data_IF_319206611132
#
_entry.id   IF_319206611132
#
_cell.length_a   1.000
_cell.length_b   1.000
_cell.length_c   1.000
_cell.angle_alpha   90.00
_cell.angle_beta   90.00
_cell.angle_gamma   90.00
#
_symmetry.space_group_name_H-M   'P 1'
#
loop_
_entity.id
_entity.type
_entity.pdbx_description
1 polymer ?
#
# COMPACT_ATOMS: atom_id res chain seq x y z
N UNK A 1 8.47 -16.93 9.33
CA UNK A 1 8.99 -16.78 10.41
C UNK A 1 9.86 -18.30 11.11
N UNK A 2 11.08 -18.19 12.29
CA UNK A 2 11.83 -19.12 12.30
C UNK A 2 10.94 -20.03 13.53
N UNK A 3 11.62 -21.04 14.36
CA UNK A 3 10.53 -21.78 15.06
C UNK A 3 10.95 -20.65 16.38
N UNK A 4 11.67 -19.67 16.24
CA UNK A 4 11.94 -19.12 17.64
C UNK A 4 11.08 -17.60 17.51
N UNK A 5 10.57 -17.53 16.03
CA UNK A 5 9.06 -16.22 15.44
C UNK A 5 9.44 -15.29 15.24
N UNK A 6 11.22 -15.19 14.66
CA UNK A 6 11.95 -14.47 14.03
C UNK A 6 11.61 -14.40 12.48
N UNK A 7 11.44 -13.00 11.98
CA UNK A 7 11.70 -13.14 10.45
C UNK A 7 13.42 -13.82 10.11
N UNK A 8 12.64 -15.19 9.35
CA UNK A 8 13.96 -15.48 8.38
C UNK A 8 13.53 -14.54 7.01
N UNK A 9 14.77 -13.67 7.33
CA UNK A 9 15.41 -13.32 5.95
C UNK A 9 16.30 -14.23 5.07
N UNK A 10 16.63 -14.72 5.06
CA UNK A 10 17.06 -16.24 4.02
C UNK A 10 15.90 -16.52 3.64
N UNK A 11 15.08 -16.90 3.83
CA UNK A 11 13.32 -17.86 3.25
C UNK A 11 12.93 -16.62 2.46
N UNK A 12 12.99 -14.98 3.04
CA UNK A 12 12.29 -13.64 2.73
C UNK A 12 12.86 -13.68 0.94
N UNK A 13 14.08 -13.64 1.06
CA UNK A 13 14.81 -13.35 0.03
C UNK A 13 14.69 -14.64 -1.16
N UNK A 14 14.75 -15.55 -0.97
CA UNK A 14 14.50 -16.37 -1.79
C UNK A 14 12.94 -16.42 -2.29
N UNK A 15 12.15 -16.27 -1.22
CA UNK A 15 10.99 -16.10 -1.53
C UNK A 15 10.60 -14.76 -2.94
N UNK A 16 10.84 -14.46 -2.98
CA UNK A 16 11.20 -12.54 -3.53
C UNK A 16 11.71 -13.01 -4.73
N UNK A 17 12.76 -13.39 -4.72
CA UNK A 17 13.87 -14.07 -6.17
C UNK A 17 12.81 -14.95 -6.91
N UNK A 18 12.44 -15.64 -5.85
CA UNK A 18 11.27 -16.80 -6.54
C UNK A 18 10.15 -15.80 -7.60
N UNK A 19 9.84 -14.89 -6.87
CA UNK A 19 8.86 -14.09 -7.17
C UNK A 19 8.87 -13.13 -8.85
N UNK A 20 10.22 -12.82 -8.54
CA UNK A 20 10.56 -12.30 -9.69
C UNK A 20 11.08 -12.90 -11.27
N UNK A 21 11.44 -14.26 -10.49
CA UNK A 21 11.74 -14.87 -11.53
C UNK A 21 10.28 -15.25 -12.25
N UNK A 22 8.97 -15.53 -11.52
CA UNK A 22 7.95 -15.47 -12.24
C UNK A 22 7.26 -14.44 -13.11
N UNK A 23 7.72 -13.27 -13.10
CA UNK A 23 7.46 -12.18 -13.86
C UNK A 23 6.58 -11.19 -12.66
N UNK A 24 6.98 -11.38 -11.52
CA UNK A 24 6.10 -10.37 -10.79
C UNK A 24 6.85 -9.15 -10.79
N UNK A 25 5.66 -7.80 -11.37
CA UNK A 25 6.13 -6.66 -11.89
C UNK A 25 6.59 -5.52 -10.49
N UNK A 26 6.02 -6.19 -9.01
CA UNK A 26 5.93 -5.62 -8.14
C UNK A 26 5.55 -6.22 -6.35
N UNK A 27 6.17 -5.61 -5.60
CA UNK A 27 5.73 -6.78 -4.43
C UNK A 27 5.49 -5.51 -3.49
N UNK A 28 4.24 -5.88 -2.79
CA UNK A 28 3.70 -5.09 -1.52
C UNK A 28 4.56 -5.43 -0.17
N UNK A 29 5.13 -4.97 0.41
CA UNK A 29 5.70 -5.22 1.88
C UNK A 29 5.10 -5.09 3.08
N UNK A 30 5.44 -5.51 3.90
CA UNK A 30 4.51 -5.26 5.43
C UNK A 30 3.29 -5.04 5.11
N UNK A 31 2.10 -5.20 4.36
CA UNK A 31 1.04 -5.31 3.94
C UNK A 31 0.02 -6.51 5.40
N UNK A 32 -1.66 -6.56 5.03
CA UNK A 32 -2.29 -6.96 6.16
C UNK A 32 -1.88 -8.57 5.87
N UNK A 33 -1.91 -9.34 4.58
CA UNK A 33 -1.40 -10.56 4.39
C UNK A 33 0.05 -11.35 4.82
N UNK A 34 0.74 -9.92 4.61
CA UNK A 34 2.15 -10.32 5.43
C UNK A 34 2.35 -9.96 6.60
N UNK A 35 1.08 -9.78 7.74
CA UNK A 35 1.75 -9.59 8.94
C UNK A 35 2.15 -8.27 9.59
N UNK A 36 2.10 -7.33 8.69
CA UNK A 36 2.76 -6.11 8.62
C UNK A 36 2.47 -5.33 10.36
N UNK A 37 1.56 -5.62 10.60
CA UNK A 37 0.59 -5.27 11.85
C UNK A 37 1.23 -5.47 13.07
N UNK A 38 1.46 -6.77 13.37
CA UNK A 38 2.34 -8.01 14.12
C UNK A 38 3.97 -7.59 14.35
N UNK A 39 4.43 -6.96 13.36
CA UNK A 39 6.17 -6.43 12.92
C UNK A 39 6.02 -5.31 14.03
N UNK A 40 7.06 -5.45 15.15
CA UNK A 40 7.90 -4.05 14.82
C UNK A 40 8.45 -3.52 14.19
N UNK A 41 8.48 -1.76 14.32
CA UNK A 41 8.74 -0.76 13.64
C UNK A 41 10.50 -1.05 12.70
N UNK A 42 11.52 -1.82 13.65
CA UNK A 42 12.67 -2.45 12.88
C UNK A 42 12.71 -3.71 12.06
N UNK A 43 11.32 -4.56 12.58
CA UNK A 43 11.22 -5.96 11.78
C UNK A 43 10.98 -5.28 10.23
N UNK A 44 9.97 -4.01 10.44
CA UNK A 44 9.19 -3.90 9.17
C UNK A 44 10.39 -3.38 8.02
N UNK A 45 11.24 -2.16 9.02
CA UNK A 45 11.95 -1.50 8.04
C UNK A 45 13.20 -2.13 7.49
N UNK A 46 13.64 -3.68 8.30
CA UNK A 46 14.39 -4.88 7.83
C UNK A 46 13.56 -5.30 7.09
N UNK A 47 12.26 -5.86 6.57
CA UNK A 47 11.87 -6.53 5.59
C UNK A 47 11.67 -5.64 4.36
N UNK A 48 11.36 -4.22 4.54
CA UNK A 48 11.78 -3.64 3.28
C UNK A 48 13.73 -3.48 2.57
N UNK A 49 13.92 -3.37 3.54
CA UNK A 49 15.66 -3.05 3.21
C UNK A 49 15.68 -4.67 2.40
N UNK A 50 15.51 -6.02 2.88
CA UNK A 50 15.64 -6.95 2.29
C UNK A 50 14.91 -7.01 0.80
N UNK A 51 13.53 -6.58 0.81
CA UNK A 51 13.27 -6.58 -0.35
C UNK A 51 13.99 -6.15 -1.41
N UNK A 52 14.06 -4.52 -1.40
CA UNK A 52 15.11 -3.76 -2.22
C UNK A 52 16.37 -3.88 -2.48
N UNK A 53 17.31 -4.86 -1.26
CA UNK A 53 18.12 -5.60 -1.83
C UNK A 53 18.55 -6.51 -2.98
N UNK A 54 17.12 -7.56 -2.32
CA UNK A 54 16.90 -8.95 -3.27
C UNK A 54 16.49 -8.39 -5.06
N UNK A 55 15.56 -7.57 -5.00
CA UNK A 55 14.62 -6.94 -5.87
C UNK A 55 15.66 -6.11 -6.75
N UNK A 56 16.44 -5.08 -6.37
CA UNK A 56 17.16 -4.52 -7.36
C UNK A 56 16.93 -4.35 -8.93
N UNK A 57 15.97 -3.52 -9.25
CA UNK A 57 15.31 -3.20 -10.40
C UNK A 57 14.64 -4.44 -11.14
N UNK A 58 14.78 -5.22 -10.65
CA UNK A 58 14.02 -6.43 -11.01
C UNK A 58 12.47 -6.36 -11.12
N UNK A 59 11.82 -5.99 -9.62
CA UNK A 59 10.40 -5.28 -9.44
C UNK A 59 10.16 -4.62 -8.53
N UNK A 60 9.52 -3.60 -8.55
CA UNK A 60 8.95 -2.42 -7.61
C UNK A 60 8.69 -3.11 -6.25
N UNK A 61 9.39 -2.07 -4.99
CA UNK A 61 8.84 -2.51 -4.25
C UNK A 61 8.55 -1.31 -3.39
N UNK A 62 7.24 -1.81 -2.96
CA UNK A 62 6.09 -1.03 -2.23
C UNK A 62 5.94 -1.14 -0.97
N UNK A 63 6.33 -0.08 0.02
CA UNK A 63 5.86 -0.42 1.44
C UNK A 63 5.12 0.00 2.12
N UNK A 64 4.43 -0.88 2.97
CA UNK A 64 3.13 -0.40 3.54
C UNK A 64 3.46 0.54 4.87
N UNK A 65 2.62 1.46 4.70
CA UNK A 65 2.68 2.64 6.21
C UNK A 65 0.93 2.55 6.51
N UNK A 66 0.83 2.48 7.95
CA UNK A 66 -0.13 2.88 8.22
C UNK A 66 -0.61 2.11 9.83
N UNK A 67 -0.61 3.48 10.79
CA UNK A 67 -1.12 2.43 12.06
C UNK A 67 -2.05 3.51 12.59
N UNK A 68 -2.33 3.33 13.91
CA UNK A 68 -3.01 4.19 15.09
C UNK A 68 -3.32 5.41 14.87
N UNK A 69 -1.94 5.55 15.04
CA UNK A 69 -1.34 7.04 14.93
C UNK A 69 -0.69 7.45 14.26
N UNK A 70 -0.64 8.71 13.39
CA UNK A 70 0.33 9.53 12.50
C UNK A 70 1.94 9.29 12.76
N UNK A 71 2.39 9.40 14.02
CA UNK A 71 3.46 9.19 14.24
C UNK A 71 4.44 8.28 13.46
N UNK A 72 4.03 7.10 14.16
CA UNK A 72 4.30 5.78 13.42
C UNK A 72 3.86 5.30 11.66
N UNK A 73 3.04 6.21 11.49
CA UNK A 73 3.20 6.12 9.91
C UNK A 73 4.05 7.19 9.32
N UNK A 74 4.24 8.40 9.59
CA UNK A 74 5.41 8.92 9.37
C UNK A 74 6.78 8.24 9.36
N UNK A 75 7.13 7.77 10.37
CA UNK A 75 8.00 7.27 10.80
C UNK A 75 8.03 6.00 9.65
N UNK A 76 7.15 4.56 9.28
CA UNK A 76 7.22 3.62 8.34
C UNK A 76 7.74 4.31 7.12
N UNK A 77 6.94 5.64 6.70
CA UNK A 77 6.88 6.53 5.31
C UNK A 77 8.82 7.11 4.96
N UNK A 78 8.90 7.69 6.04
CA UNK A 78 10.07 7.93 5.88
C UNK A 78 11.33 6.53 5.89
N UNK A 79 11.10 5.91 6.85
CA UNK A 79 12.20 4.83 6.38
C UNK A 79 12.25 3.87 5.21
N UNK A 80 10.88 3.86 4.97
CA UNK A 80 10.83 3.01 3.56
C UNK A 80 11.75 4.05 2.33
N UNK A 81 11.59 5.42 2.19
CA UNK A 81 12.31 6.27 1.50
C UNK A 81 13.87 6.62 1.60
N UNK A 82 14.45 6.48 2.85
CA UNK A 82 15.61 6.18 3.12
C UNK A 82 16.13 4.73 2.69
N UNK A 83 15.28 3.59 3.11
CA UNK A 83 15.67 2.66 2.55
C UNK A 83 15.76 2.38 0.89
N UNK A 84 15.06 3.18 -0.04
CA UNK A 84 14.54 2.77 -1.33
C UNK A 84 13.74 2.08 -1.89
N UNK A 85 12.58 2.22 -1.06
CA UNK A 85 11.55 2.31 -1.88
C UNK A 85 10.91 2.68 -2.75
N UNK A 86 10.21 1.85 -4.10
CA UNK A 86 9.93 2.97 -5.12
C UNK A 86 8.58 3.23 -4.84
N UNK A 87 7.40 3.19 -3.89
CA UNK A 87 6.25 3.60 -3.51
C UNK A 87 5.76 3.32 -2.69
N UNK A 88 4.45 3.52 -2.06
CA UNK A 88 4.21 3.43 -0.69
C UNK A 88 2.74 2.96 -1.06
N UNK A 89 2.11 1.86 0.06
CA UNK A 89 0.29 2.16 0.21
C UNK A 89 0.43 2.12 1.12
N UNK A 90 -0.46 3.33 1.52
CA UNK A 90 -1.15 3.99 2.94
C UNK A 90 -2.02 3.66 3.07
N UNK A 91 -2.65 3.33 4.39
CA UNK A 91 -3.81 2.89 5.20
C UNK A 91 -4.10 4.15 5.88
N UNK A 92 -5.83 4.24 6.01
CA UNK A 92 -6.38 5.22 6.79
C UNK A 92 -5.98 5.00 8.37
N UNK A 93 -6.08 5.89 9.61
CA UNK A 93 -5.87 5.30 10.77
C UNK A 93 -7.19 4.43 11.10
N UNK A 94 -6.83 3.58 11.88
CA UNK A 94 -7.54 2.70 12.54
C UNK A 94 -8.04 2.84 14.21
N UNK A 95 -9.02 2.23 14.39
CA UNK A 95 -9.08 2.55 15.95
C UNK A 95 -9.89 3.22 16.09
N UNK A 96 -9.66 4.66 16.04
CA UNK A 96 -10.50 5.70 15.74
C UNK A 96 -11.22 6.21 14.49
N UNK A 97 -12.83 6.42 14.76
CA UNK A 97 -13.26 6.90 13.54
C UNK A 97 -13.17 8.47 12.99
N UNK A 98 -12.61 8.97 11.96
CA UNK A 98 -12.22 9.75 11.43
C UNK A 98 -13.38 10.54 10.66
N UNK A 99 -14.10 11.31 10.31
CA UNK A 99 -15.29 12.35 9.68
C UNK A 99 -13.89 12.53 8.24
N UNK A 100 -15.53 12.08 6.94
CA UNK A 100 -14.59 12.30 5.16
C UNK A 100 -13.49 13.35 5.33
N UNK A 101 -14.03 14.38 5.80
CA UNK A 101 -12.75 15.56 5.58
C UNK A 101 -11.25 15.54 6.85
N UNK A 102 -11.61 14.97 7.80
CA UNK A 102 -10.39 14.26 8.51
C UNK A 102 -9.29 13.22 7.55
N UNK A 103 -9.95 12.44 7.09
CA UNK A 103 -9.50 11.36 6.21
C UNK A 103 -8.75 11.77 4.83
N UNK A 104 -9.65 13.13 4.30
CA UNK A 104 -9.36 13.59 2.62
C UNK A 104 -7.82 14.15 3.62
N UNK A 105 -8.32 15.12 4.61
CA UNK A 105 -6.81 15.94 5.42
C UNK A 105 -5.58 14.81 5.84
N UNK A 106 -6.20 13.62 5.90
CA UNK A 106 -4.77 12.83 6.75
C UNK A 106 -4.40 12.07 5.30
N UNK A 107 -4.55 11.83 4.13
CA UNK A 107 -3.80 11.35 3.05
C UNK A 107 -3.15 12.47 2.32
N UNK A 108 -3.52 13.68 2.36
CA UNK A 108 -3.37 14.76 2.39
C UNK A 108 -1.58 15.15 2.67
N UNK A 109 -1.77 15.29 4.11
CA UNK A 109 -0.73 15.13 4.78
C UNK A 109 0.82 14.50 4.64
N UNK A 110 -0.13 12.81 4.22
CA UNK A 110 0.85 11.73 4.09
C UNK A 110 1.62 11.96 3.49
N UNK A 111 0.80 12.53 1.97
CA UNK A 111 1.54 12.60 0.69
C UNK A 111 2.57 13.40 0.97
N UNK A 112 2.27 14.67 1.78
CA UNK A 112 3.73 15.68 1.87
C UNK A 112 4.68 14.89 2.86
N UNK A 113 4.89 13.76 3.32
CA UNK A 113 6.21 13.34 3.99
C UNK A 113 7.13 13.05 3.07
N UNK A 114 6.68 12.83 1.56
CA UNK A 114 7.69 11.81 1.18
C UNK A 114 7.50 12.42 -0.46
N UNK A 115 8.48 12.57 -1.54
CA UNK A 115 8.66 12.42 -2.22
C UNK A 115 8.06 10.90 -2.99
N UNK A 116 7.97 9.86 -2.83
CA UNK A 116 7.68 8.54 -3.19
C UNK A 116 6.08 8.90 -3.93
N UNK A 117 5.69 7.99 -4.65
CA UNK A 117 4.37 7.79 -5.25
C UNK A 117 3.47 6.99 -4.30
N UNK A 118 2.06 7.23 -4.01
CA UNK A 118 1.45 6.43 -3.10
C UNK A 118 0.48 6.04 -3.34
N UNK A 119 -0.23 4.32 -3.16
CA UNK A 119 -1.02 4.03 -3.35
C UNK A 119 -2.31 4.51 -2.09
N UNK A 120 -3.43 4.52 -2.08
CA UNK A 120 -4.30 4.30 -1.00
C UNK A 120 -4.85 2.88 -0.75
N UNK A 121 -4.86 2.08 0.37
CA UNK A 121 -5.59 0.54 0.67
C UNK A 121 -6.58 0.62 1.12
N UNK A 122 -8.05 1.18 0.60
CA UNK A 122 -9.23 0.93 0.63
C UNK A 122 -10.00 -0.41 1.18
N UNK A 123 -9.87 -0.59 2.43
CA UNK A 123 -10.13 -1.72 3.13
C UNK A 123 -10.76 -1.73 4.36
N UNK A 124 -12.14 -2.82 4.26
CA UNK A 124 -12.34 -2.76 5.69
C UNK A 124 -12.00 -3.49 6.77
N UNK A 125 -10.74 -3.82 6.84
CA UNK A 125 -9.77 -4.43 8.18
C UNK A 125 -9.50 -3.29 8.91
N UNK A 126 -9.35 -2.13 8.44
CA UNK A 126 -8.74 -0.79 8.99
C UNK A 126 -9.85 0.09 9.95
N UNK A 127 -10.40 0.25 8.68
CA UNK A 127 -11.45 2.09 9.11
C UNK A 127 -12.34 1.83 7.82
N UNK A 128 -13.23 2.83 8.39
CA UNK A 128 -14.33 2.47 7.08
C UNK A 128 -14.12 2.98 6.26
N UNK A 129 -14.35 2.10 5.44
CA UNK A 129 -14.04 2.39 3.73
C UNK A 129 -13.88 4.01 3.44
N UNK A 130 -12.84 4.34 2.56
CA UNK A 130 -13.20 5.62 1.76
C UNK A 130 -13.88 5.31 0.58
N UNK A 131 -15.00 6.48 0.60
CA UNK A 131 -15.89 6.98 -0.63
C UNK A 131 -15.34 7.55 -1.42
N UNK A 132 -16.30 6.99 -3.13
CA UNK A 132 -15.61 7.74 -4.25
C UNK A 132 -15.22 8.75 -4.11
N UNK A 133 -15.69 9.71 -3.46
CA UNK A 133 -16.05 11.17 -3.05
C UNK A 133 -15.02 11.80 -2.47
N UNK A 134 -14.19 10.66 -0.84
CA UNK A 134 -13.48 11.24 -0.69
C UNK A 134 -11.65 10.62 -1.18
N UNK A 135 -11.95 9.50 -2.08
CA UNK A 135 -11.00 9.37 -3.34
C UNK A 135 -11.08 10.64 -4.27
N UNK A 136 -11.81 11.29 -4.56
CA UNK A 136 -11.80 12.31 -5.81
C UNK A 136 -10.90 13.65 -4.90
N UNK A 137 -11.48 13.65 -3.72
CA UNK A 137 -10.77 14.60 -2.99
C UNK A 137 -8.92 14.84 -2.37
N UNK A 138 -9.41 13.64 -2.48
CA UNK A 138 -7.97 12.73 -2.32
C UNK A 138 -6.32 13.03 -3.33
N UNK A 139 -7.33 12.93 -4.81
CA UNK A 139 -6.57 13.10 -6.05
C UNK A 139 -6.53 14.50 -6.68
N UNK A 140 -7.36 15.51 -6.25
CA UNK A 140 -7.31 16.36 -6.08
C UNK A 140 -6.17 17.46 -5.58
N UNK A 141 -5.68 16.80 -4.09
CA UNK A 141 -5.04 17.50 -2.97
C UNK A 141 -3.48 16.96 -2.76
N UNK A 142 -3.28 15.88 -3.13
CA UNK A 142 -2.30 15.29 -2.95
C UNK A 142 -1.51 14.48 -4.61
N UNK A 143 -0.49 15.24 -4.67
CA UNK A 143 0.62 14.93 -6.10
C UNK A 143 0.95 13.59 -6.58
N UNK A 144 0.96 12.80 -5.13
CA UNK A 144 1.80 11.75 -5.18
C UNK A 144 0.59 10.31 -4.80
N UNK A 145 -0.56 11.02 -4.80
CA UNK A 145 -1.85 10.13 -5.17
C UNK A 145 -1.75 9.05 -6.12
N UNK A 146 -0.99 8.23 -6.11
CA UNK A 146 -0.92 7.34 -7.75
C UNK A 146 -1.87 6.09 -8.12
N UNK A 147 -2.63 5.69 -6.87
CA UNK A 147 -3.96 4.38 -7.23
C UNK A 147 -4.01 4.20 -5.64
N UNK A 148 -5.24 3.06 -6.04
CA UNK A 148 -5.78 2.66 -4.95
C UNK A 148 -6.08 1.01 -5.11
N UNK A 149 -5.63 0.34 -4.23
CA UNK A 149 -6.18 -0.73 -3.74
C UNK A 149 -7.51 -0.93 -3.22
N UNK A 150 -8.37 -1.32 -3.80
CA UNK A 150 -9.96 -0.98 -3.92
C UNK A 150 -10.53 -2.63 -2.93
N UNK A 151 -10.82 -2.02 -1.70
CA UNK A 151 -11.68 -3.74 -1.41
C UNK A 151 -12.96 -4.30 -1.74
N UNK A 152 -13.51 -2.70 -2.19
CA UNK A 152 -15.21 -2.81 -2.48
C UNK A 152 -15.15 -3.18 -4.19
N UNK A 153 -15.25 -4.18 -4.29
CA UNK A 153 -15.96 -4.87 -5.63
C UNK A 153 -16.91 -3.64 -6.27
N UNK A 154 -18.13 -3.11 -5.63
CA UNK A 154 -19.18 -2.51 -6.38
C UNK A 154 -18.49 -1.00 -6.97
N UNK A 155 -17.60 -0.49 -5.56
CA UNK A 155 -16.51 0.60 -6.01
C UNK A 155 -15.90 0.96 -6.69
N UNK A 156 -15.36 -0.49 -7.12
CA UNK A 156 -13.84 -0.48 -7.80
C UNK A 156 -13.84 0.05 -9.21
N UNK A 157 -15.53 -0.67 -9.64
CA UNK A 157 -15.66 -0.40 -11.33
C UNK A 157 -16.02 1.31 -11.31
N UNK A 158 -16.22 2.06 -10.23
CA UNK A 158 -16.91 3.28 -10.52
C UNK A 158 -15.56 4.22 -10.38
N UNK A 159 -14.64 3.88 -9.37
CA UNK A 159 -13.26 4.23 -8.86
C UNK A 159 -12.66 4.15 -10.08
N UNK A 160 -12.39 3.47 -11.08
CA UNK A 160 -11.97 3.14 -12.27
C UNK A 160 -12.57 4.23 -13.57
N UNK A 161 -13.65 4.11 -13.67
CA UNK A 161 -14.78 5.24 -14.61
C UNK A 161 -14.52 6.85 -14.46
N UNK A 162 -14.12 6.67 -13.15
CA UNK A 162 -13.92 8.30 -12.43
C UNK A 162 -12.65 8.73 -12.68
N UNK A 163 -11.49 7.95 -11.98
CA UNK A 163 -10.12 8.40 -11.73
C UNK A 163 -9.25 7.81 -12.52
N UNK A 164 -9.57 6.95 -13.66
CA UNK A 164 -8.64 7.04 -14.31
C UNK A 164 -8.65 7.49 -15.36
N UNK A 165 -7.72 7.84 -16.39
CA UNK A 165 -6.23 6.73 -16.40
C UNK A 165 -5.16 7.71 -15.22
N UNK A 166 -5.49 9.00 -14.83
CA UNK A 166 -4.74 9.72 -13.03
C UNK A 166 -4.42 8.52 -12.57
N UNK A 167 -4.78 7.51 -12.01
CA UNK A 167 -5.25 7.26 -10.88
C UNK A 167 -5.53 5.52 -10.97
N UNK A 168 -4.36 4.91 -10.99
CA UNK A 168 -4.18 3.64 -11.10
C UNK A 168 -5.13 2.42 -9.77
N UNK A 169 -6.01 1.65 -10.73
CA UNK A 169 -7.21 1.10 -9.36
C UNK A 169 -6.53 -0.71 -9.28
N UNK A 170 -6.20 -0.84 -8.46
CA UNK A 170 -6.22 -2.38 -8.21
C UNK A 170 -7.33 -3.46 -7.18
N UNK A 171 -7.64 -4.55 -7.12
CA UNK A 171 -8.06 -4.87 -6.81
C UNK A 171 -7.46 -5.62 -5.05
N UNK A 172 -8.06 -6.20 -4.18
CA UNK A 172 -7.52 -6.37 -3.07
C UNK A 172 -8.34 -8.14 -2.91
N UNK A 173 -8.89 -8.36 -4.32
CA UNK A 173 -9.76 -9.89 -3.89
C UNK A 173 -9.64 -10.59 -5.84
N UNK A 174 -8.79 -11.08 -5.57
CA UNK A 174 -8.38 -12.74 -6.72
C UNK A 174 -9.32 -12.96 -7.47
N UNK A 175 -10.41 -12.88 -6.74
CA UNK A 175 -11.88 -13.76 -7.46
C UNK A 175 -12.07 -11.93 -8.39
N UNK A 176 -11.52 -10.89 -8.25
CA UNK A 176 -12.45 -9.93 -9.04
C UNK A 176 -11.55 -9.03 -9.89
N UNK A 177 -10.08 -9.46 -10.44
CA UNK A 177 -8.91 -9.53 -11.01
C UNK A 177 -9.52 -9.51 -12.49
N UNK A 178 -10.21 -10.40 -13.00
CA UNK A 178 -10.94 -10.61 -14.34
C UNK A 178 -11.94 -9.09 -14.74
N UNK A 179 -12.68 -9.10 -13.63
CA UNK A 179 -14.21 -7.92 -13.99
C UNK A 179 -13.35 -6.76 -14.07
N UNK A 180 -12.33 -6.08 -13.08
CA UNK A 180 -11.39 -5.12 -12.81
C UNK A 180 -10.79 -4.93 -13.60
N UNK A 181 -10.00 -5.80 -14.61
CA UNK A 181 -9.26 -5.74 -15.61
C UNK A 181 -10.34 -5.28 -16.88
N UNK A 182 -11.34 -5.61 -16.96
CA UNK A 182 -12.41 -5.48 -18.27
C UNK A 182 -13.17 -4.28 -18.08
N UNK A 183 -12.85 -3.77 -16.69
CA UNK A 183 -13.38 -2.07 -16.23
C UNK A 183 -12.43 -1.30 -16.61
N UNK A 184 -11.14 -1.48 -16.99
CA UNK A 184 -9.65 -0.83 -17.05
C UNK A 184 -9.11 -0.62 -15.80
N UNK A 185 -8.83 -1.44 -15.06
CA UNK A 185 -8.30 -1.62 -13.83
C UNK A 185 -6.88 -1.93 -14.14
N UNK A 186 -6.10 -1.38 -13.26
CA UNK A 186 -4.68 -1.80 -13.32
C UNK A 186 -3.78 -2.97 -13.06
N UNK A 187 -5.02 -4.10 -12.07
CA UNK A 187 -4.27 -5.60 -11.36
C UNK A 187 -5.73 -5.70 -9.77
#
# INVERSE_FOLDING_TARGET
FDAEGEIDFNALAVHLDRLACAGCTGVVMNAVSAEGGSLTPDERAKAVACAVETLKGRAVVIATAGSVGDYETIGDIKAAEKLGADGLMILAPFFYRLSSSERVAYFERMGEISNLPYIVYNTTYTSPMLSLAELEGIAEKSKTFVGVKEGDQLQASEVVRRLSPGIAVYTSRDSYINELGFAGGAG
#
